data_IF_538299545982
#
_entry.id   IF_538299545982
#
_cell.length_a   1.000
_cell.length_b   1.000
_cell.length_c   1.000
_cell.angle_alpha   90.00
_cell.angle_beta   90.00
_cell.angle_gamma   90.00
#
_symmetry.space_group_name_H-M   'P 1'
#
loop_
_entity.id
_entity.type
_entity.pdbx_description
1 polymer ?
#
# COMPACT_ATOMS: atom_id res chain seq x y z
N UNK A 1 93.74 1.23 23.11
CA UNK A 1 92.54 2.05 22.18
C UNK A 1 91.73 1.88 22.17
N UNK A 2 90.53 2.32 22.76
CA UNK A 2 88.75 1.79 22.92
C UNK A 2 88.20 2.96 21.65
N UNK A 3 87.43 2.17 20.92
CA UNK A 3 86.61 2.50 19.95
C UNK A 3 85.15 2.80 20.54
N UNK A 4 83.98 3.76 20.81
CA UNK A 4 82.68 3.37 21.41
C UNK A 4 82.17 3.46 20.11
N UNK A 5 81.17 2.72 20.07
CA UNK A 5 80.32 2.55 19.09
C UNK A 5 78.84 2.87 19.51
N UNK A 6 78.68 4.57 18.54
CA UNK A 6 77.50 5.00 19.24
C UNK A 6 75.96 4.66 18.77
N UNK A 7 75.40 4.01 19.31
CA UNK A 7 73.98 3.35 18.97
C UNK A 7 72.74 4.36 18.73
N UNK A 8 72.77 5.17 17.34
CA UNK A 8 71.52 5.91 17.52
C UNK A 8 70.30 4.97 17.71
N UNK A 9 68.94 5.06 18.17
CA UNK A 9 67.80 4.34 18.03
C UNK A 9 66.73 5.34 17.93
N UNK A 10 66.30 4.85 16.51
CA UNK A 10 65.24 5.50 15.42
C UNK A 10 64.24 4.92 16.42
N UNK A 11 63.44 5.78 17.09
CA UNK A 11 61.61 5.72 17.88
C UNK A 11 60.82 5.75 16.50
N UNK A 12 60.52 4.27 15.36
CA UNK A 12 59.42 4.44 14.78
C UNK A 12 58.22 5.15 15.95
N UNK A 13 57.25 6.39 15.81
CA UNK A 13 56.23 6.62 16.16
C UNK A 13 55.06 6.08 15.45
N UNK A 14 54.67 4.73 15.99
CA UNK A 14 53.60 4.65 15.06
C UNK A 14 52.35 5.36 15.16
N UNK A 15 51.77 6.14 14.56
CA UNK A 15 50.57 6.99 14.43
C UNK A 15 49.34 5.79 14.09
N UNK A 16 48.87 4.80 14.84
CA UNK A 16 47.85 4.55 15.09
C UNK A 16 46.25 5.44 14.68
N UNK A 17 46.30 5.92 13.39
CA UNK A 17 45.06 6.56 13.00
C UNK A 17 43.83 5.38 13.27
N UNK A 18 43.13 5.80 14.42
CA UNK A 18 42.27 5.19 15.12
C UNK A 18 40.76 5.88 13.90
N UNK A 19 40.61 5.39 12.62
CA UNK A 19 39.59 5.55 12.37
C UNK A 19 38.19 5.48 12.55
N UNK A 20 37.56 6.18 13.73
CA UNK A 20 36.25 6.41 14.17
C UNK A 20 35.10 5.81 12.80
N UNK A 21 35.05 4.63 12.98
CA UNK A 21 33.99 4.12 12.46
C UNK A 21 32.86 4.80 13.03
N UNK A 22 32.02 5.54 12.23
CA UNK A 22 30.88 6.53 12.71
C UNK A 22 29.92 5.52 12.75
N UNK A 23 29.55 4.90 13.89
CA UNK A 23 28.80 3.49 13.81
C UNK A 23 27.38 3.90 13.62
N UNK A 24 26.72 3.10 12.92
CA UNK A 24 25.37 3.21 12.31
C UNK A 24 24.64 3.48 13.45
N UNK A 25 23.48 4.31 13.88
CA UNK A 25 22.47 4.63 14.77
C UNK A 25 22.22 3.52 15.24
N UNK A 26 21.84 3.39 16.16
CA UNK A 26 21.16 2.12 16.76
C UNK A 26 19.64 1.84 16.27
N UNK A 27 19.38 0.74 15.38
CA UNK A 27 17.73 1.24 14.98
C UNK A 27 16.77 1.29 15.84
N UNK A 28 15.51 2.12 16.01
CA UNK A 28 14.68 1.75 17.09
C UNK A 28 14.16 0.32 17.48
N UNK A 29 13.74 0.05 18.87
CA UNK A 29 13.32 -0.92 18.97
C UNK A 29 11.95 -1.56 18.74
N UNK A 30 11.13 -0.61 17.63
CA UNK A 30 9.89 -1.34 17.38
C UNK A 30 10.70 -1.78 16.13
N UNK A 31 11.49 -1.08 14.84
CA UNK A 31 12.55 -1.69 13.87
C UNK A 31 13.22 -3.04 14.28
N UNK A 32 13.70 -3.22 15.05
CA UNK A 32 14.87 -4.05 16.01
C UNK A 32 13.61 -5.62 15.70
N UNK A 33 12.44 -5.20 16.60
CA UNK A 33 11.15 -6.38 16.51
C UNK A 33 10.59 -6.12 15.49
N UNK A 34 10.11 -5.32 14.25
CA UNK A 34 9.89 -6.03 13.23
C UNK A 34 10.76 -6.61 11.88
N UNK A 35 11.66 -6.59 12.09
CA UNK A 35 12.92 -7.29 11.79
C UNK A 35 13.04 -8.95 12.34
N UNK A 36 13.22 -9.06 13.74
CA UNK A 36 12.85 -10.42 14.06
C UNK A 36 11.71 -11.07 13.56
N UNK A 37 10.69 -10.27 13.91
CA UNK A 37 9.67 -11.14 13.59
C UNK A 37 9.29 -11.27 12.41
N UNK A 38 9.50 -11.40 11.35
CA UNK A 38 9.57 -11.57 9.71
C UNK A 38 10.48 -11.93 9.52
N UNK A 39 11.55 -12.14 9.94
CA UNK A 39 13.18 -12.79 10.25
C UNK A 39 13.80 -12.76 8.56
N UNK A 40 13.74 -11.42 8.63
CA UNK A 40 14.64 -10.61 7.72
C UNK A 40 15.63 -10.56 7.80
N UNK A 41 16.47 -10.45 6.92
CA UNK A 41 18.12 -10.30 6.73
C UNK A 41 18.18 -9.13 7.44
N UNK A 42 18.92 -8.35 8.17
CA UNK A 42 19.06 -7.03 9.17
C UNK A 42 19.67 -6.85 8.21
N UNK A 43 20.77 -6.98 6.94
CA UNK A 43 21.30 -6.45 6.03
C UNK A 43 20.68 -5.53 4.71
N UNK A 44 19.06 -5.93 5.25
CA UNK A 44 18.19 -5.22 4.52
C UNK A 44 17.88 -3.31 4.71
N UNK A 45 18.55 -3.28 5.89
CA UNK A 45 18.54 -2.03 6.64
C UNK A 45 19.82 -1.22 6.24
N UNK A 46 21.55 -1.50 5.98
CA UNK A 46 22.43 -1.22 5.73
C UNK A 46 22.15 0.11 4.99
N UNK A 47 22.63 1.25 5.08
CA UNK A 47 22.52 2.19 4.89
C UNK A 47 21.16 3.27 5.03
N UNK A 48 20.59 2.59 5.77
CA UNK A 48 19.31 3.55 5.88
C UNK A 48 19.26 4.86 6.40
N UNK A 49 20.56 5.34 6.97
CA UNK A 49 20.75 6.60 7.49
C UNK A 49 20.78 7.75 6.19
N UNK A 50 21.16 7.31 4.94
CA UNK A 50 21.10 7.72 3.77
C UNK A 50 19.70 8.25 3.40
N UNK A 51 18.63 7.37 3.70
CA UNK A 51 17.42 7.43 3.29
C UNK A 51 16.77 8.66 3.85
N UNK A 52 17.22 8.54 5.03
CA UNK A 52 16.87 9.61 6.06
C UNK A 52 17.70 10.63 6.31
N UNK A 53 18.54 10.73 6.03
CA UNK A 53 19.17 12.06 5.86
C UNK A 53 18.62 12.87 5.25
N UNK A 54 17.75 13.83 5.81
CA UNK A 54 17.10 14.80 4.88
C UNK A 54 17.48 16.39 5.03
N UNK A 55 17.63 17.62 4.73
CA UNK A 55 17.80 19.05 4.61
C UNK A 55 17.89 19.54 6.14
N UNK A 56 18.76 20.11 6.97
CA UNK A 56 18.56 20.84 8.31
C UNK A 56 17.57 21.74 8.48
N UNK A 57 16.88 22.21 7.51
CA UNK A 57 15.99 23.29 7.01
C UNK A 57 14.77 22.44 7.71
N UNK A 58 14.79 21.43 7.34
CA UNK A 58 13.17 20.72 7.27
C UNK A 58 13.32 19.84 8.95
N UNK A 59 14.23 20.03 9.65
CA UNK A 59 14.61 19.77 11.01
C UNK A 59 14.19 20.78 11.52
N UNK A 60 14.52 21.89 11.83
CA UNK A 60 14.57 23.14 12.45
C UNK A 60 13.02 23.64 11.58
N UNK A 61 12.26 23.43 11.15
CA UNK A 61 10.99 23.76 10.44
C UNK A 61 10.23 22.91 10.93
N UNK A 62 10.44 21.81 11.10
CA UNK A 62 9.09 21.08 11.64
C UNK A 62 9.77 20.68 12.88
N UNK A 63 10.55 21.08 13.80
CA UNK A 63 10.38 21.66 15.51
C UNK A 63 9.78 23.18 15.63
N UNK A 64 9.97 23.90 14.89
CA UNK A 64 8.56 25.26 14.74
C UNK A 64 7.21 24.39 15.00
N UNK A 65 6.79 23.79 13.61
CA UNK A 65 5.68 23.20 13.50
C UNK A 65 4.95 22.48 14.53
N UNK A 66 5.95 21.58 15.25
CA UNK A 66 5.37 20.73 16.15
C UNK A 66 4.80 19.57 15.87
N UNK A 67 3.59 19.63 15.07
CA UNK A 67 2.60 18.55 14.56
C UNK A 67 2.43 17.77 13.30
N UNK A 68 2.01 17.40 12.48
CA UNK A 68 1.75 16.92 11.70
C UNK A 68 -0.01 15.83 11.73
N UNK A 69 -0.56 16.29 10.46
CA UNK A 69 -2.22 15.70 10.79
C UNK A 69 -2.17 14.62 9.38
N UNK A 70 -2.40 13.81 9.66
CA UNK A 70 -2.44 12.57 8.96
C UNK A 70 -3.83 12.04 8.65
N UNK A 71 -4.45 12.00 7.28
CA UNK A 71 -5.55 11.54 7.16
C UNK A 71 -5.12 10.03 7.10
N UNK A 72 -5.70 8.84 7.13
CA UNK A 72 -5.54 7.55 6.45
C UNK A 72 -6.57 6.72 6.70
N UNK A 73 -6.65 5.36 6.31
CA UNK A 73 -7.31 4.19 6.54
C UNK A 73 -6.68 3.13 7.64
N UNK A 74 -5.55 3.30 8.38
CA UNK A 74 -5.07 1.84 9.49
C UNK A 74 -6.14 2.52 10.35
N UNK A 75 -5.81 1.36 10.75
CA UNK A 75 -6.91 1.37 12.57
C UNK A 75 -5.98 2.35 13.29
N UNK A 76 -6.43 2.68 14.30
CA UNK A 76 -5.45 3.79 14.83
C UNK A 76 -4.59 3.13 16.02
N UNK A 77 -4.74 1.87 16.26
CA UNK A 77 -3.54 1.26 17.11
C UNK A 77 -2.20 0.73 15.95
N UNK A 78 -2.79 0.69 14.84
CA UNK A 78 -1.96 -0.05 14.25
C UNK A 78 -1.30 0.99 13.27
N UNK A 79 -1.72 2.06 13.36
CA UNK A 79 -0.64 3.50 13.09
C UNK A 79 -0.02 4.21 14.06
N UNK A 80 -0.38 3.52 15.22
CA UNK A 80 0.71 3.86 16.42
C UNK A 80 1.63 2.96 16.98
N UNK A 81 1.23 1.99 16.38
CA UNK A 81 2.84 0.43 16.37
C UNK A 81 3.39 1.13 15.41
N UNK A 82 3.05 0.85 13.73
CA UNK A 82 3.82 1.62 12.29
C UNK A 82 4.89 2.49 12.68
N UNK A 83 4.25 3.39 13.11
CA UNK A 83 4.45 4.49 13.45
C UNK A 83 5.76 4.91 14.33
N UNK A 84 5.85 3.77 15.15
CA UNK A 84 6.97 4.02 17.00
C UNK A 84 8.26 4.17 16.76
N UNK A 85 8.66 3.92 15.59
CA UNK A 85 9.93 4.45 15.15
C UNK A 85 10.27 6.26 14.72
N UNK A 86 9.13 6.11 14.07
CA UNK A 86 9.02 8.17 13.65
C UNK A 86 9.13 8.72 14.66
N UNK A 87 8.21 8.66 16.16
CA UNK A 87 7.99 8.78 17.11
C UNK A 87 9.41 9.36 17.87
N UNK A 88 10.41 8.16 17.85
CA UNK A 88 11.36 7.68 18.51
C UNK A 88 12.73 9.00 17.57
N UNK A 89 12.65 8.46 16.16
CA UNK A 89 13.32 9.73 15.32
C UNK A 89 13.34 10.92 15.73
N UNK A 90 11.80 11.67 15.86
CA UNK A 90 11.49 12.90 15.44
C UNK A 90 10.62 13.05 16.73
N UNK A 91 11.20 12.88 17.80
CA UNK A 91 10.10 13.15 19.25
C UNK A 91 9.55 14.48 19.24
N UNK A 92 10.12 15.48 18.37
CA UNK A 92 9.67 17.07 18.36
C UNK A 92 8.21 16.97 17.47
N UNK A 93 7.68 16.17 16.33
CA UNK A 93 6.56 15.99 15.79
C UNK A 93 5.81 15.36 16.37
N UNK A 94 4.29 15.79 16.82
CA UNK A 94 3.41 14.75 17.57
C UNK A 94 2.60 14.71 15.88
N UNK A 95 2.76 13.21 15.92
CA UNK A 95 1.76 12.62 14.88
C UNK A 95 0.13 12.80 15.01
N UNK A 96 -0.56 13.65 14.63
CA UNK A 96 -2.51 13.83 15.05
C UNK A 96 -2.60 12.95 13.64
N UNK A 97 -3.16 11.73 14.34
CA UNK A 97 -3.86 10.63 13.03
C UNK A 97 -5.80 10.86 12.81
N UNK A 98 -6.06 11.06 11.58
CA UNK A 98 -7.66 10.75 11.64
C UNK A 98 -7.84 9.39 10.48
N UNK A 99 -8.61 8.42 10.94
CA UNK A 99 -8.98 7.76 10.34
C UNK A 99 -10.12 7.80 9.55
N UNK A 100 -9.72 7.64 8.03
CA UNK A 100 -10.52 7.79 7.26
C UNK A 100 -11.22 6.59 6.55
N UNK A 101 -12.62 6.84 5.68
CA UNK A 101 -12.78 5.92 4.91
C UNK A 101 -12.56 6.07 3.35
N UNK A 102 -12.62 5.29 2.87
CA UNK A 102 -12.02 5.41 1.78
C UNK A 102 -11.96 6.22 0.36
N UNK A 103 -13.67 6.65 0.61
CA UNK A 103 -13.54 7.83 -0.91
C UNK A 103 -14.95 8.93 -0.62
N UNK A 104 -15.28 9.04 0.60
CA UNK A 104 -16.46 10.45 1.46
C UNK A 104 -15.07 11.76 1.77
N UNK A 105 -14.44 11.02 2.67
CA UNK A 105 -13.66 11.93 3.05
C UNK A 105 -12.41 12.26 2.35
N UNK A 106 -11.39 11.80 1.67
CA UNK A 106 -10.86 12.34 0.63
C UNK A 106 -11.68 13.85 -0.22
N UNK A 107 -12.91 13.56 -0.46
CA UNK A 107 -13.86 14.55 -1.25
C UNK A 107 -14.10 16.20 -0.02
N UNK A 108 -14.19 15.41 1.22
CA UNK A 108 -14.16 16.87 1.98
C UNK A 108 -13.53 17.56 2.43
N UNK A 109 -12.09 16.67 2.59
CA UNK A 109 -10.82 17.56 2.44
C UNK A 109 -10.52 18.21 1.31
N UNK A 110 -10.67 18.22 0.10
CA UNK A 110 -10.54 19.02 -1.16
C UNK A 110 -11.87 20.17 -1.11
N UNK A 111 -12.99 19.87 -0.55
CA UNK A 111 -13.90 20.68 -0.46
C UNK A 111 -13.59 21.68 0.39
N UNK A 112 -13.03 20.98 1.71
CA UNK A 112 -12.66 22.45 2.65
C UNK A 112 -11.68 23.12 1.76
N UNK A 113 -10.51 22.60 1.22
CA UNK A 113 -9.39 23.28 0.53
C UNK A 113 -9.61 24.10 -0.44
N UNK A 114 -10.85 23.88 -1.27
CA UNK A 114 -11.65 24.55 -1.76
C UNK A 114 -12.13 26.11 -1.16
N UNK A 115 -12.75 25.74 -0.28
CA UNK A 115 -12.80 27.09 0.78
C UNK A 115 -11.93 27.19 1.69
N UNK A 116 -10.57 27.91 1.37
CA UNK A 116 -9.47 28.13 1.91
C UNK A 116 -9.14 27.23 3.50
N UNK A 117 -9.81 26.01 3.72
CA UNK A 117 -9.50 25.33 5.07
C UNK A 117 -8.72 24.05 4.97
N UNK A 118 -7.51 24.11 5.85
CA UNK A 118 -6.36 22.64 5.51
C UNK A 118 -7.00 21.87 6.64
N UNK A 119 -7.58 21.08 6.28
CA UNK A 119 -8.20 20.00 7.37
C UNK A 119 -6.69 19.09 7.89
N UNK A 120 -6.29 18.60 7.36
CA UNK A 120 -4.74 17.62 7.30
C UNK A 120 -3.60 18.03 6.19
N UNK A 121 -2.33 17.97 6.42
CA UNK A 121 -1.06 18.06 5.70
C UNK A 121 -0.75 16.96 5.13
N UNK A 122 -1.05 15.70 4.93
CA UNK A 122 -0.35 14.51 4.31
C UNK A 122 -2.16 13.53 4.50
N UNK A 123 -2.13 12.85 3.28
CA UNK A 123 -3.28 12.18 2.94
C UNK A 123 -2.54 10.85 2.53
N UNK A 124 -2.89 9.47 3.10
CA UNK A 124 -2.78 8.35 2.62
C UNK A 124 -3.56 7.61 1.93
N UNK A 125 -3.46 6.68 1.13
CA UNK A 125 -4.37 5.66 0.73
C UNK A 125 -5.76 6.60 -0.56
N UNK A 126 -5.27 7.63 -0.87
CA UNK A 126 -6.57 8.60 -1.29
C UNK A 126 -7.25 8.02 -2.45
N UNK A 127 -7.09 7.00 -3.24
CA UNK A 127 -7.73 6.35 -3.87
C UNK A 127 -8.04 6.92 -5.44
N UNK A 128 -9.32 6.90 -5.70
CA UNK A 128 -9.94 7.64 -6.83
C UNK A 128 -9.97 8.92 -6.80
N UNK A 129 -10.14 9.23 -5.14
CA UNK A 129 -10.14 11.19 -5.50
C UNK A 129 -8.51 11.54 -5.91
N UNK A 130 -7.96 10.74 -5.64
CA UNK A 130 -6.11 11.39 -6.40
C UNK A 130 -6.40 12.13 -7.90
N UNK A 131 -7.39 11.52 -8.54
CA UNK A 131 -7.69 12.31 -9.85
C UNK A 131 -8.16 13.82 -9.85
N UNK A 132 -9.30 13.91 -8.69
CA UNK A 132 -9.35 15.04 -8.34
C UNK A 132 -8.46 16.13 -7.50
N UNK A 133 -7.80 15.54 -6.74
CA UNK A 133 -7.06 16.14 -6.35
C UNK A 133 -5.72 16.98 -7.57
N UNK A 134 -5.32 16.08 -8.30
CA UNK A 134 -4.08 16.65 -9.37
C UNK A 134 -5.14 17.26 -9.95
N UNK A 135 -5.88 17.14 -10.81
CA UNK A 135 -6.65 18.77 -11.54
C UNK A 135 -6.82 19.74 -10.26
N UNK A 136 -7.10 19.80 -9.25
CA UNK A 136 -7.56 21.02 -8.29
C UNK A 136 -6.22 21.54 -8.24
N UNK A 137 -5.07 20.96 -8.37
CA UNK A 137 -4.01 21.31 -8.17
C UNK A 137 -3.46 21.34 -6.76
N UNK A 138 -3.96 20.61 -5.94
CA UNK A 138 -4.14 20.51 -4.75
C UNK A 138 -2.93 20.23 -3.92
N UNK A 139 -2.03 19.01 -4.54
CA UNK A 139 -1.04 18.56 -4.21
C UNK A 139 0.64 19.19 -4.43
N UNK A 140 1.21 18.70 -3.14
CA UNK A 140 2.40 19.50 -3.19
C UNK A 140 3.45 18.24 -4.03
N UNK A 141 4.82 19.37 -4.48
CA UNK A 141 5.99 18.42 -5.23
C UNK A 141 6.84 18.04 -4.11
N UNK A 142 6.89 16.26 -4.06
CA UNK A 142 7.48 15.63 -3.45
C UNK A 142 8.84 14.91 -4.25
N UNK A 143 9.17 15.39 -5.43
CA UNK A 143 10.57 15.28 -5.84
C UNK A 143 11.64 15.75 -5.44
N UNK A 144 11.76 16.47 -4.05
CA UNK A 144 12.95 16.73 -3.45
C UNK A 144 12.98 15.59 -1.67
N UNK A 145 12.26 14.98 -2.20
CA UNK A 145 12.46 13.98 -0.83
C UNK A 145 13.09 13.09 -1.19
N UNK A 146 14.72 12.62 -0.47
CA UNK A 146 15.79 11.70 -0.35
C UNK A 146 15.42 10.13 -1.03
N UNK A 147 13.58 9.78 -0.19
CA UNK A 147 13.84 8.68 -0.47
C UNK A 147 12.52 8.70 -1.90
N UNK A 148 12.49 9.85 -2.80
CA UNK A 148 11.50 9.55 -3.46
C UNK A 148 12.21 8.38 -4.97
N UNK A 149 13.28 8.44 -5.21
CA UNK A 149 14.12 7.93 -6.22
C UNK A 149 14.34 6.32 -6.02
N UNK A 150 13.73 5.92 -4.13
CA UNK A 150 14.02 4.58 -4.18
C UNK A 150 12.64 3.86 -4.17
N UNK A 151 11.54 4.57 -4.61
CA UNK A 151 10.71 4.08 -5.37
C UNK A 151 10.18 3.66 -6.92
N UNK A 152 10.06 2.88 -7.18
CA UNK A 152 9.69 2.40 -9.12
C UNK A 152 9.21 3.57 -9.96
N UNK A 153 8.94 4.44 -10.88
CA UNK A 153 8.53 4.74 -11.53
C UNK A 153 6.91 5.18 -11.92
N UNK A 154 6.98 3.55 -12.00
CA UNK A 154 5.46 3.33 -12.15
C UNK A 154 4.82 3.41 -11.39
N UNK A 155 5.11 3.95 -9.92
CA UNK A 155 4.67 4.21 -8.08
C UNK A 155 4.65 5.28 -7.90
N UNK A 156 5.09 6.36 -8.54
CA UNK A 156 4.85 7.46 -8.57
C UNK A 156 3.92 8.28 -9.41
N UNK A 157 3.59 9.51 -9.29
CA UNK A 157 2.49 10.78 -10.01
C UNK A 157 4.23 10.90 -11.31
N UNK A 158 3.82 11.44 -12.58
CA UNK A 158 4.91 12.18 -13.65
C UNK A 158 5.47 13.04 -12.58
N UNK A 159 4.43 13.95 -12.46
CA UNK A 159 4.68 15.51 -11.57
C UNK A 159 5.28 15.61 -10.46
N UNK A 160 5.52 14.14 -10.04
CA UNK A 160 6.04 14.04 -8.14
C UNK A 160 4.87 14.69 -7.32
N UNK A 161 3.56 14.60 -7.76
CA UNK A 161 2.56 15.23 -6.55
C UNK A 161 2.26 13.62 -5.51
N UNK A 162 2.49 12.76 -5.87
CA UNK A 162 2.46 11.83 -5.24
C UNK A 162 3.32 10.79 -5.46
N UNK A 163 3.20 9.89 -4.08
CA UNK A 163 4.03 8.31 -3.97
C UNK A 163 3.26 7.62 -3.89
N UNK A 164 3.40 6.30 -4.44
CA UNK A 164 3.00 4.90 -4.00
C UNK A 164 3.48 5.08 -2.46
N UNK A 165 2.87 4.07 -1.30
CA UNK A 165 3.25 4.10 0.09
C UNK A 165 3.32 2.09 0.39
N UNK A 166 2.45 1.64 -0.55
CA UNK A 166 2.35 0.39 -0.58
C UNK A 166 1.27 0.08 -2.28
N UNK A 167 1.46 -1.30 -2.06
CA UNK A 167 0.68 -1.84 -3.40
C UNK A 167 -0.54 -2.58 -2.28
N UNK A 168 -1.42 -2.90 -3.55
CA UNK A 168 -2.61 -4.09 -2.71
C UNK A 168 -2.93 -4.69 -4.56
N UNK A 169 -3.32 -6.21 -4.29
CA UNK A 169 -3.72 -6.91 -5.15
C UNK A 169 -4.83 -6.92 -4.82
N UNK A 170 -5.46 -7.00 -5.72
CA UNK A 170 -7.34 -6.82 -5.65
C UNK A 170 -7.95 -8.30 -6.72
N UNK A 171 -8.05 -9.41 -5.89
CA UNK A 171 -8.33 -10.93 -6.46
C UNK A 171 -9.25 -11.44 -5.87
N UNK A 172 -9.07 -12.67 -5.36
CA UNK A 172 -10.47 -13.18 -5.01
C UNK A 172 -9.91 -13.99 -3.38
N UNK A 173 -10.75 -14.08 -2.99
CA UNK A 173 -10.51 -14.53 -1.14
C UNK A 173 -11.55 -15.59 -1.28
N UNK A 174 -11.22 -17.04 -1.70
CA UNK A 174 -12.05 -18.42 -1.41
C UNK A 174 -11.57 -19.17 -0.05
N UNK A 175 -13.27 -19.87 0.42
CA UNK A 175 -13.17 -20.90 1.52
C UNK A 175 -12.40 -21.93 1.33
N UNK A 176 -10.99 -22.32 2.03
CA UNK A 176 -10.17 -23.80 1.95
C UNK A 176 -11.59 -24.91 2.24
N UNK A 177 -12.21 -24.62 3.01
CA UNK A 177 -13.13 -26.36 3.43
C UNK A 177 -14.25 -26.75 1.76
N UNK A 178 -14.37 -25.64 1.11
CA UNK A 178 -15.41 -25.86 0.07
C UNK A 178 -15.01 -25.90 -0.69
N UNK A 179 -13.49 -25.05 -1.51
CA UNK A 179 -12.68 -25.10 -2.79
C UNK A 179 -11.20 -25.76 -2.29
N UNK A 180 -11.06 -26.44 -3.41
CA UNK A 180 -9.66 -27.04 -3.29
C UNK A 180 -8.65 -26.30 -4.46
N UNK A 181 -7.77 -26.14 -4.30
CA UNK A 181 -6.10 -25.34 -4.54
C UNK A 181 -6.82 -25.41 -6.32
N UNK A 182 -6.27 -26.41 -6.59
CA UNK A 182 -6.30 -27.44 -7.75
C UNK A 182 -7.31 -26.99 -8.62
N UNK A 183 -8.31 -26.78 -8.23
CA UNK A 183 -9.65 -26.13 -8.64
C UNK A 183 -10.19 -24.50 -9.07
N UNK A 184 -8.74 -23.60 -8.75
CA UNK A 184 -8.98 -22.55 -9.12
C UNK A 184 -8.47 -21.66 -10.25
N UNK A 185 -9.46 -20.99 -10.83
CA UNK A 185 -9.36 -20.41 -12.01
C UNK A 185 -7.98 -19.66 -12.32
N UNK A 186 -7.45 -20.25 -13.49
CA UNK A 186 -6.11 -19.58 -13.73
C UNK A 186 -6.47 -18.04 -14.52
N UNK A 187 -7.73 -17.83 -14.99
CA UNK A 187 -7.93 -16.85 -15.59
C UNK A 187 -8.80 -15.81 -15.19
N UNK A 188 -9.26 -14.73 -16.00
CA UNK A 188 -10.57 -14.13 -15.21
C UNK A 188 -11.91 -14.59 -16.43
N UNK A 189 -11.49 -15.16 -17.30
CA UNK A 189 -12.27 -16.15 -18.49
C UNK A 189 -12.77 -17.38 -17.55
N UNK A 190 -11.59 -18.04 -17.03
CA UNK A 190 -12.02 -19.66 -16.58
C UNK A 190 -12.74 -19.20 -15.20
N UNK A 191 -12.78 -18.11 -14.64
CA UNK A 191 -13.61 -18.00 -13.28
C UNK A 191 -15.12 -17.62 -14.11
N UNK A 192 -15.68 -17.12 -14.85
CA UNK A 192 -16.72 -16.63 -15.21
C UNK A 192 -17.56 -17.63 -15.94
N UNK A 193 -16.45 -18.76 -16.81
CA UNK A 193 -16.89 -20.13 -17.22
C UNK A 193 -16.92 -20.95 -16.06
N UNK A 194 -16.71 -20.89 -15.16
CA UNK A 194 -16.91 -22.11 -13.70
C UNK A 194 -18.44 -22.31 -12.93
N UNK A 195 -18.89 -23.03 -13.14
CA UNK A 195 -20.41 -23.23 -12.87
C UNK A 195 -20.40 -23.06 -11.15
N UNK A 196 -18.95 -23.40 -10.33
CA UNK A 196 -18.47 -23.55 -8.90
C UNK A 196 -18.92 -21.94 -8.26
N UNK A 197 -18.85 -20.71 -9.23
CA UNK A 197 -18.84 -19.66 -9.12
C UNK A 197 -19.83 -18.62 -8.96
N UNK A 198 -21.29 -20.20 -9.41
CA UNK A 198 -22.26 -19.08 -10.24
C UNK A 198 -23.74 -19.37 -9.16
N UNK A 199 -24.85 -19.38 -9.22
CA UNK A 199 -25.77 -19.54 -8.29
C UNK A 199 -25.84 -18.67 -6.70
N UNK A 200 -25.40 -17.94 -6.60
CA UNK A 200 -24.91 -16.70 -5.12
C UNK A 200 -23.51 -17.43 -4.51
N UNK A 201 -22.67 -18.54 -4.97
CA UNK A 201 -21.98 -19.19 -4.48
C UNK A 201 -20.47 -18.01 -4.67
N UNK A 202 -20.57 -16.76 -5.19
CA UNK A 202 -19.85 -15.76 -5.12
C UNK A 202 -19.90 -14.37 -4.36
N UNK A 203 -19.61 -13.76 -3.88
CA UNK A 203 -19.49 -12.62 -3.17
C UNK A 203 -19.08 -11.65 -3.62
N UNK A 204 -19.66 -10.47 -4.22
CA UNK A 204 -18.96 -9.61 -4.34
C UNK A 204 -19.72 -8.16 -4.47
N UNK A 205 -18.25 -7.42 -3.96
CA UNK A 205 -18.96 -6.11 -3.48
C UNK A 205 -18.63 -4.76 -4.33
N UNK A 206 -19.66 -3.74 -3.87
CA UNK A 206 -19.36 -2.65 -5.00
C UNK A 206 -17.62 -1.78 -5.32
N UNK A 207 -17.26 -2.28 -6.05
CA UNK A 207 -15.77 -1.46 -5.90
C UNK A 207 -15.05 -1.97 -6.99
N UNK A 208 -15.70 -1.76 -8.50
CA UNK A 208 -15.05 -2.08 -9.70
C UNK A 208 -14.07 -1.90 -9.97
N UNK A 209 -13.48 -0.26 -9.83
CA UNK A 209 -12.60 0.45 -10.13
C UNK A 209 -11.48 -0.15 -9.66
N UNK A 210 -11.41 -0.31 -8.30
CA UNK A 210 -10.37 -1.27 -7.80
C UNK A 210 -9.76 -2.62 -8.30
N UNK A 211 -10.51 -3.14 -9.14
CA UNK A 211 -9.98 -4.21 -10.11
C UNK A 211 -10.66 -4.39 -11.72
N UNK A 212 -11.42 -4.10 -11.79
CA UNK A 212 -12.19 -4.24 -13.13
C UNK A 212 -11.61 -3.30 -13.93
N UNK A 213 -11.44 -2.33 -13.21
CA UNK A 213 -11.32 -0.85 -14.37
C UNK A 213 -9.63 -1.14 -15.24
N UNK A 214 -8.67 -1.82 -14.05
CA UNK A 214 -7.59 -2.48 -14.66
C UNK A 214 -7.69 -2.91 -15.67
N UNK A 215 -8.46 -4.73 -15.70
CA UNK A 215 -8.80 -5.76 -16.43
C UNK A 215 -9.31 -4.94 -17.79
N UNK A 216 -10.09 -4.07 -17.78
CA UNK A 216 -11.06 -3.42 -19.18
C UNK A 216 -10.19 -2.74 -20.04
N UNK A 217 -8.91 -1.98 -19.12
CA UNK A 217 -7.61 -1.13 -19.98
C UNK A 217 -6.84 -2.21 -20.31
N UNK A 218 -6.74 -3.15 -19.88
CA UNK A 218 -5.69 -4.65 -20.46
C UNK A 218 -6.12 -4.96 -21.50
N UNK A 219 -7.49 -5.39 -21.45
CA UNK A 219 -7.96 -5.90 -22.86
C UNK A 219 -8.49 -5.77 -23.54
N UNK A 220 -9.56 -4.29 -23.09
CA UNK A 220 -10.05 -3.53 -23.95
C UNK A 220 -11.46 -3.43 -23.74
N UNK A 221 -12.29 -2.36 -24.52
CA UNK A 221 -13.73 -2.16 -23.90
C UNK A 221 -14.44 -3.51 -24.08
N UNK A 222 -14.58 -4.24 -25.43
CA UNK A 222 -15.29 -5.35 -25.82
C UNK A 222 -15.27 -6.69 -24.68
N UNK A 223 -14.01 -6.85 -24.03
CA UNK A 223 -13.94 -7.74 -23.69
C UNK A 223 -14.39 -7.82 -21.69
N UNK A 224 -14.31 -6.20 -21.66
CA UNK A 224 -14.96 -6.14 -19.99
C UNK A 224 -15.85 -5.69 -19.81
N UNK A 225 -16.98 -5.66 -21.29
CA UNK A 225 -17.85 -5.37 -21.39
C UNK A 225 -18.64 -7.04 -21.37
N UNK A 226 -18.02 -7.72 -22.05
CA UNK A 226 -18.39 -9.67 -22.31
C UNK A 226 -18.47 -9.94 -20.85
N UNK A 227 -16.96 -9.46 -20.07
CA UNK A 227 -16.88 -10.31 -19.01
C UNK A 227 -17.91 -9.71 -17.93
N UNK A 228 -17.90 -8.26 -17.82
CA UNK A 228 -19.29 -7.72 -17.01
C UNK A 228 -20.51 -8.89 -17.23
N UNK A 229 -20.82 -9.07 -17.96
CA UNK A 229 -22.49 -9.18 -18.68
C UNK A 229 -21.98 -10.81 -17.86
N UNK A 230 -21.09 -11.90 -18.31
CA UNK A 230 -21.53 -13.09 -17.81
C UNK A 230 -20.72 -13.31 -16.14
N UNK A 231 -19.76 -12.33 -15.45
CA UNK A 231 -20.06 -12.15 -14.20
C UNK A 231 -21.21 -11.97 -13.44
N UNK A 232 -22.46 -11.13 -14.09
CA UNK A 232 -23.63 -11.03 -13.37
C UNK A 232 -24.23 -11.94 -13.95
N UNK A 233 -24.82 -12.38 -15.44
CA UNK A 233 -25.78 -13.05 -15.66
C UNK A 233 -25.68 -14.53 -15.94
N UNK A 234 -24.06 -14.86 -16.04
CA UNK A 234 -23.91 -16.41 -15.48
C UNK A 234 -24.03 -16.93 -14.49
N UNK A 235 -22.96 -16.18 -13.24
CA UNK A 235 -22.37 -16.41 -12.09
C UNK A 235 -23.94 -16.13 -11.41
N UNK A 236 -24.02 -15.17 -11.51
CA UNK A 236 -25.65 -14.23 -10.32
C UNK A 236 -25.05 -14.60 -9.19
N UNK A 237 -23.91 -13.38 -8.83
CA UNK A 237 -23.32 -13.27 -7.33
C UNK A 237 -24.03 -12.51 -6.70
N UNK A 238 -23.79 -12.79 -5.31
CA UNK A 238 -24.59 -12.38 -4.41
C UNK A 238 -23.88 -11.00 -4.34
N UNK A 239 -24.64 -10.11 -4.52
CA UNK A 239 -24.14 -8.86 -4.02
C UNK A 239 -24.35 -7.99 -2.86
N UNK A 240 -23.08 -8.13 -2.46
CA UNK A 240 -23.05 -7.45 -0.69
C UNK A 240 -22.74 -5.78 -1.14
N UNK A 241 -23.53 -5.27 0.00
CA UNK A 241 -23.12 -3.68 0.66
C UNK A 241 -22.10 -3.88 1.54
N UNK A 242 -21.54 -4.97 2.14
CA UNK A 242 -20.55 -4.78 3.13
C UNK A 242 -19.30 -4.25 2.32
N UNK A 243 -18.71 -3.79 3.39
CA UNK A 243 -16.65 -3.37 3.04
C UNK A 243 -16.21 -4.87 2.87
N UNK A 244 -14.96 -4.68 2.21
CA UNK A 244 -14.23 -5.80 1.57
C UNK A 244 -13.74 -6.54 2.70
N UNK A 245 -13.71 -6.27 4.11
CA UNK A 245 -13.58 -6.53 5.12
C UNK A 245 -14.49 -8.14 5.29
N UNK A 246 -15.53 -7.57 5.84
CA UNK A 246 -16.80 -8.22 6.44
C UNK A 246 -17.05 -9.32 4.97
N UNK A 247 -16.83 -8.77 3.66
CA UNK A 247 -17.17 -9.72 2.25
C UNK A 247 -16.54 -10.99 3.28
N UNK A 248 -15.02 -10.59 2.86
CA UNK A 248 -14.64 -11.61 3.26
C UNK A 248 -14.68 -12.66 4.57
N UNK A 249 -14.89 -11.61 5.77
CA UNK A 249 -15.67 -12.79 6.65
C UNK A 249 -16.81 -13.67 6.24
N UNK A 250 -17.65 -12.88 5.48
CA UNK A 250 -18.69 -14.47 5.13
C UNK A 250 -18.36 -15.30 4.08
N UNK A 251 -17.51 -15.49 3.81
CA UNK A 251 -16.71 -16.36 2.84
C UNK A 251 -15.63 -17.08 3.96
N UNK A 252 -14.54 -16.28 5.15
CA UNK A 252 -14.88 -17.29 6.08
C UNK A 252 -15.76 -18.13 6.84
N UNK A 253 -17.06 -17.49 6.79
CA UNK A 253 -18.61 -18.11 7.59
C UNK A 253 -18.98 -19.43 6.65
N UNK A 254 -18.40 -19.26 5.72
CA UNK A 254 -18.66 -20.59 4.19
C UNK A 254 -19.91 -19.98 3.30
N UNK A 255 -20.62 -18.79 3.40
CA UNK A 255 -21.59 -17.87 3.16
C UNK A 255 -21.30 -17.86 1.80
N UNK A 256 -20.44 -18.26 1.15
CA UNK A 256 -20.16 -18.08 -0.25
C UNK A 256 -18.53 -19.00 -0.56
N UNK A 257 -19.02 -19.16 -1.40
CA UNK A 257 -16.93 -19.80 -2.00
C UNK A 257 -16.22 -18.98 -2.19
N UNK A 258 -16.64 -17.89 -2.62
CA UNK A 258 -15.25 -16.88 -2.50
C UNK A 258 -15.96 -15.59 -2.76
N UNK A 259 -14.72 -14.72 -2.83
CA UNK A 259 -15.78 -13.15 -2.81
C UNK A 259 -14.89 -12.37 -3.64
N UNK A 260 -15.33 -11.08 -4.29
CA UNK A 260 -14.32 -10.66 -5.13
C UNK A 260 -14.88 -8.81 -4.95
N UNK A 261 -14.10 -8.03 -4.94
CA UNK A 261 -12.64 -7.99 -4.81
C UNK A 261 -12.22 -8.48 -3.34
N UNK A 262 -11.02 -8.91 -3.10
CA UNK A 262 -10.46 -9.31 -1.87
C UNK A 262 -9.16 -8.54 -2.11
N UNK A 263 -8.77 -7.75 -1.00
CA UNK A 263 -7.48 -7.95 -0.78
C UNK A 263 -6.80 -8.69 0.10
N UNK A 264 -5.46 -9.08 -0.84
CA UNK A 264 -4.26 -10.18 0.49
C UNK A 264 -4.13 -9.53 1.44
N UNK A 265 -3.98 -8.41 2.11
CA UNK A 265 -4.34 -8.08 3.32
C UNK A 265 -5.34 -8.41 4.05
N UNK A 266 -6.23 -8.23 3.65
CA UNK A 266 -7.25 -8.71 4.45
C UNK A 266 -7.56 -10.22 4.60
N UNK A 267 -7.36 -11.07 3.53
CA UNK A 267 -7.39 -12.28 3.70
C UNK A 267 -6.25 -12.99 4.48
N UNK A 268 -5.02 -11.95 4.78
CA UNK A 268 -3.75 -12.33 5.36
C UNK A 268 -4.46 -12.20 7.23
N UNK A 269 -4.89 -11.36 7.10
CA UNK A 269 -5.83 -11.41 8.41
C UNK A 269 -6.51 -12.41 9.04
N UNK A 270 -7.54 -12.38 7.75
CA UNK A 270 -8.27 -14.50 8.64
C UNK A 270 -7.50 -15.79 8.98
N UNK A 271 -6.24 -15.79 7.67
CA UNK A 271 -5.54 -16.66 8.17
C UNK A 271 -5.03 -17.28 9.17
N UNK A 272 -4.66 -15.67 9.55
CA UNK A 272 -3.52 -15.39 10.86
C UNK A 272 -4.65 -15.82 12.38
N UNK A 273 -5.63 -15.54 11.87
CA UNK A 273 -6.90 -16.03 13.16
C UNK A 273 -7.40 -17.60 12.94
N UNK A 274 -6.69 -18.00 12.21
CA UNK A 274 -7.04 -19.81 11.82
C UNK A 274 -8.19 -19.72 11.16
N UNK A 275 -8.83 -19.02 10.10
CA UNK A 275 -10.11 -18.78 9.46
C UNK A 275 -9.83 -19.64 8.31
N UNK A 276 -10.65 -20.37 7.45
CA UNK A 276 -10.45 -21.18 6.27
C UNK A 276 -10.69 -20.43 5.37
N UNK A 277 -9.92 -19.62 5.00
CA UNK A 277 -9.70 -18.46 3.66
C UNK A 277 -8.13 -18.65 3.29
N UNK A 278 -8.38 -19.18 1.62
CA UNK A 278 -7.34 -18.70 1.06
C UNK A 278 -7.35 -17.37 0.10
N UNK A 279 -6.42 -17.25 -0.31
CA UNK A 279 -6.16 -16.14 -1.67
C UNK A 279 -5.83 -16.50 -3.03
N UNK A 280 -6.39 -16.14 -3.99
CA UNK A 280 -5.61 -16.45 -5.47
C UNK A 280 -5.97 -15.53 -6.61
N UNK A 281 -5.27 -15.50 -7.37
CA UNK A 281 -5.35 -14.03 -8.08
C UNK A 281 -5.36 -15.07 -9.41
N UNK A 282 -6.59 -14.75 -10.50
CA UNK A 282 -6.58 -15.04 -12.05
C UNK A 282 -5.59 -14.08 -12.41
N UNK A 283 -4.60 -14.39 -14.06
CA UNK A 283 -4.08 -13.45 -14.21
C UNK A 283 -4.61 -12.48 -15.70
N UNK A 284 -4.09 -11.25 -15.87
CA UNK A 284 -3.09 -10.78 -14.93
C UNK A 284 -3.95 -10.35 -13.70
N UNK A 285 -3.00 -10.14 -12.42
CA UNK A 285 -2.96 -9.60 -11.31
C UNK A 285 -3.31 -8.36 -11.38
N UNK A 286 -4.92 -7.71 -10.89
CA UNK A 286 -5.22 -6.10 -10.61
C UNK A 286 -4.43 -5.94 -10.00
N UNK A 287 -3.26 -5.02 -9.90
CA UNK A 287 -3.22 -3.88 -8.59
C UNK A 287 -3.52 -2.57 -8.31
N UNK A 288 -3.73 -1.97 -7.57
CA UNK A 288 -3.80 -0.72 -7.06
C UNK A 288 -2.87 0.26 -6.60
N UNK A 289 -2.82 0.83 -6.16
CA UNK A 289 -1.69 2.07 -5.88
C UNK A 289 -2.39 2.24 -4.37
N UNK A 290 -1.61 2.81 -3.17
CA UNK A 290 -2.29 3.65 -2.42
C UNK A 290 -1.09 4.66 -1.93
N UNK A 291 -1.60 5.68 -2.77
CA UNK A 291 -0.87 6.99 -2.86
C UNK A 291 -0.95 8.01 -1.31
N UNK A 292 0.38 8.38 -1.37
CA UNK A 292 0.65 9.42 -0.28
C UNK A 292 1.02 10.75 -0.54
N UNK A 293 0.42 11.64 0.13
CA UNK A 293 0.72 12.80 -0.52
C UNK A 293 0.40 14.36 0.32
N UNK A 294 1.28 15.06 0.27
CA UNK A 294 1.21 16.32 0.87
C UNK A 294 0.46 17.36 0.15
N UNK A 295 -0.78 17.87 1.09
CA UNK A 295 -1.35 18.92 0.51
C UNK A 295 -0.70 20.38 0.35
N UNK A 296 -0.70 20.95 -1.12
CA UNK A 296 0.05 22.39 -1.17
C UNK A 296 -0.19 23.23 -0.16
N UNK A 297 -1.38 24.03 0.41
CA UNK A 297 -1.01 24.64 1.73
C UNK A 297 -1.59 24.40 2.82
N UNK A 298 -0.30 22.96 3.13
CA UNK A 298 -0.11 22.65 4.23
C UNK A 298 0.58 23.26 4.98
N UNK A 299 0.15 24.23 6.40
CA UNK A 299 0.54 24.73 7.63
C UNK A 299 1.86 24.11 7.68
N UNK A 300 2.27 22.58 8.23
CA UNK A 300 3.39 21.87 8.44
C UNK A 300 4.12 20.64 7.67
N UNK A 301 4.79 21.55 6.32
CA UNK A 301 5.15 20.98 5.13
C UNK A 301 6.66 20.72 5.77
N UNK A 302 7.48 21.13 6.91
CA UNK A 302 8.97 20.66 6.66
C UNK A 302 8.33 18.68 7.30
N UNK A 303 7.36 19.15 9.11
CA UNK A 303 6.85 17.80 9.73
C UNK A 303 6.38 16.77 8.41
N UNK A 304 5.46 17.08 7.68
CA UNK A 304 5.09 16.16 6.76
C UNK A 304 5.98 15.71 5.77
N UNK A 305 7.09 16.64 5.05
CA UNK A 305 7.92 15.80 4.31
C UNK A 305 9.04 15.01 5.06
N UNK A 306 9.05 15.22 6.42
CA UNK A 306 10.01 13.86 7.67
C UNK A 306 8.93 13.48 7.08
N UNK A 307 7.82 13.06 8.08
CA UNK A 307 6.40 12.21 7.41
C UNK A 307 6.55 11.12 6.43
N UNK A 308 6.73 11.73 4.94
CA UNK A 308 6.27 10.75 3.83
C UNK A 308 7.59 10.01 3.97
N UNK A 309 8.97 11.14 3.61
CA UNK A 309 9.98 10.20 3.54
C UNK A 309 10.12 8.89 4.33
N UNK A 310 10.26 9.10 5.74
CA UNK A 310 9.86 7.72 6.30
C UNK A 310 9.41 7.28 5.84
N UNK A 311 8.05 7.24 5.59
CA UNK A 311 6.82 6.34 5.25
C UNK A 311 7.41 4.99 4.10
N UNK A 312 8.13 6.12 3.10
CA UNK A 312 8.56 5.50 1.83
C UNK A 312 10.09 5.13 2.08
N UNK A 313 10.56 5.35 2.88
CA UNK A 313 12.05 4.41 3.59
C UNK A 313 12.19 2.84 4.05
N UNK A 314 12.66 2.12 3.50
CA UNK A 314 12.85 0.81 3.92
C UNK A 314 12.11 0.37 5.32
N UNK A 315 12.68 1.23 6.28
CA UNK A 315 12.02 0.96 7.85
C UNK A 315 10.68 1.57 7.86
N UNK A 316 9.92 2.49 7.03
CA UNK A 316 8.56 2.65 6.97
C UNK A 316 7.90 2.15 6.49
N UNK A 317 8.35 1.18 5.66
CA UNK A 317 7.86 0.15 4.63
C UNK A 317 7.51 -1.39 5.28
N UNK A 318 9.13 -1.60 5.74
CA UNK A 318 9.06 -2.68 6.81
C UNK A 318 7.98 -2.88 8.32
N UNK A 319 7.45 -1.85 8.58
CA UNK A 319 6.59 -1.33 9.60
C UNK A 319 6.01 -1.20 9.29
N UNK A 320 5.19 -1.17 7.89
CA UNK A 320 3.56 -1.15 7.09
C UNK A 320 3.17 -2.93 7.06
N UNK A 321 4.51 -3.47 6.43
CA UNK A 321 4.10 -4.39 6.33
C UNK A 321 3.93 -5.53 7.74
N UNK A 322 4.97 -5.30 8.47
CA UNK A 322 4.99 -6.13 9.61
C UNK A 322 3.33 -6.25 10.28
N UNK A 323 3.49 -4.80 10.37
CA UNK A 323 1.93 -3.99 11.49
C UNK A 323 0.11 -4.50 10.43
N UNK A 324 0.31 -4.29 9.20
CA UNK A 324 -0.89 -4.36 8.74
C UNK A 324 -1.02 -5.46 7.36
N UNK A 325 0.11 -6.11 6.83
CA UNK A 325 0.64 -7.20 5.81
C UNK A 325 0.62 -5.82 4.15
N UNK A 326 0.70 -4.92 4.00
CA UNK A 326 0.71 -4.22 3.35
C UNK A 326 2.47 -4.53 2.63
N UNK A 327 1.89 -4.51 1.33
CA UNK A 327 3.08 -4.70 0.25
C UNK A 327 4.14 -3.70 -0.05
N UNK A 328 5.59 -3.36 0.58
CA UNK A 328 5.82 -2.91 0.07
C UNK A 328 6.18 -2.10 -1.45
N UNK A 329 6.13 -0.88 -1.73
CA UNK A 329 6.97 -0.39 -2.85
C UNK A 329 8.22 0.40 -3.60
N UNK A 330 8.88 0.20 -2.17
CA UNK A 330 10.59 0.49 -1.94
C UNK A 330 11.42 -0.74 -2.98
N UNK A 331 12.21 -0.11 -4.32
CA UNK A 331 13.16 -1.33 -4.90
C UNK A 331 13.66 -2.25 -3.64
N UNK A 332 14.15 -1.97 -3.20
CA UNK A 332 14.84 -3.15 -2.37
C UNK A 332 13.90 -3.81 -1.40
N UNK A 333 12.69 -3.57 -1.07
CA UNK A 333 11.82 -4.16 -0.52
C UNK A 333 10.90 -5.30 -1.45
N UNK A 334 11.27 -5.62 -2.94
CA UNK A 334 10.26 -6.06 -3.92
C UNK A 334 10.72 -8.11 -3.48
N UNK A 335 10.65 -8.34 -2.57
CA UNK A 335 10.86 -9.41 -2.25
C UNK A 335 9.13 -10.37 -1.95
N UNK A 336 9.61 -12.11 -2.34
CA UNK A 336 8.85 -12.60 -1.80
C UNK A 336 7.98 -12.52 -0.58
N UNK A 337 8.73 -12.34 0.24
CA UNK A 337 8.86 -12.43 1.97
C UNK A 337 8.09 -11.37 2.29
N UNK A 338 7.38 -10.51 2.19
CA UNK A 338 6.60 -8.99 2.05
C UNK A 338 5.47 -9.48 1.02
N UNK A 339 5.18 -10.30 0.56
CA UNK A 339 3.75 -10.82 -0.43
C UNK A 339 3.11 -11.43 0.13
N UNK A 340 2.06 -11.23 1.03
CA UNK A 340 0.58 -12.47 1.80
C UNK A 340 0.56 -13.04 0.41
N UNK A 341 0.66 -14.52 -0.02
CA UNK A 341 0.32 -15.79 -0.64
C UNK A 341 0.89 -15.41 -1.62
N UNK A 342 2.36 -15.42 -1.51
CA UNK A 342 3.49 -15.30 -2.49
C UNK A 342 3.16 -16.18 -3.25
N UNK A 343 3.35 -17.30 -3.33
CA UNK A 343 3.08 -18.53 -4.37
C UNK A 343 1.49 -18.41 -5.06
N UNK A 344 0.93 -17.50 -4.66
CA UNK A 344 -0.12 -17.46 -6.06
C UNK A 344 -0.36 -16.09 -6.49
N UNK A 345 0.66 -15.22 -6.56
CA UNK A 345 1.19 -13.97 -6.54
C UNK A 345 2.21 -13.79 -7.37
N UNK A 346 3.65 -14.15 -6.86
CA UNK A 346 5.20 -14.20 -7.33
C UNK A 346 5.14 -15.26 -8.57
N UNK A 347 5.31 -14.29 -9.53
CA UNK A 347 5.47 -14.96 -10.41
C UNK A 347 4.55 -14.82 -12.23
N UNK A 348 3.37 -13.95 -11.53
CA UNK A 348 2.35 -13.84 -12.74
C UNK A 348 2.68 -12.62 -13.46
N UNK A 349 1.97 -12.84 -14.03
CA UNK A 349 1.97 -11.36 -14.80
C UNK A 349 0.79 -10.19 -13.97
N UNK A 350 1.66 -8.93 -13.89
CA UNK A 350 0.44 -7.89 -12.64
C UNK A 350 0.05 -7.17 -13.74
N UNK A 351 -1.01 -6.45 -13.61
CA UNK A 351 -1.78 -4.98 -14.51
C UNK A 351 -1.58 -3.80 -12.99
N UNK A 352 -1.14 -2.99 -13.07
CA UNK A 352 -1.22 -1.96 -12.25
C UNK A 352 -2.30 -0.74 -13.10
N UNK A 353 -3.14 -0.91 -12.70
CA UNK A 353 -4.38 0.28 -12.88
C UNK A 353 -3.73 1.64 -13.27
N UNK A 354 -4.00 1.98 -14.27
CA UNK A 354 -3.26 3.57 -14.88
C UNK A 354 -4.75 4.41 -14.18
N UNK A 355 -4.13 5.08 -13.11
CA UNK A 355 -5.18 5.94 -12.45
C UNK A 355 -5.59 7.11 -13.29
N UNK A 356 -5.21 7.19 -14.60
CA UNK A 356 -5.88 8.08 -15.87
C UNK A 356 -6.94 7.44 -16.45
N UNK A 357 -7.19 6.41 -16.10
CA UNK A 357 -8.41 5.94 -16.21
C UNK A 357 -9.79 5.96 -15.72
N UNK A 358 -9.51 6.58 -14.68
CA UNK A 358 -10.39 7.06 -13.84
C UNK A 358 -11.32 7.73 -13.93
N UNK A 359 -10.61 9.39 -15.26
CA UNK A 359 -11.57 9.77 -15.35
C UNK A 359 -12.07 9.96 -16.84
N UNK A 360 -11.53 8.59 -17.78
CA UNK A 360 -11.80 8.24 -18.88
C UNK A 360 -13.26 7.61 -19.20
N UNK A 361 -13.55 7.48 -20.52
CA UNK A 361 -14.66 7.35 -21.05
C UNK A 361 -15.04 5.82 -20.75
N UNK A 362 -13.57 4.77 -20.83
CA UNK A 362 -13.51 3.79 -20.11
C UNK A 362 -14.15 3.67 -18.79
N UNK A 363 -13.65 4.48 -17.94
CA UNK A 363 -14.46 3.96 -16.50
C UNK A 363 -16.03 4.50 -16.39
N UNK A 364 -16.70 5.58 -16.88
CA UNK A 364 -17.89 5.87 -17.32
C UNK A 364 -18.45 4.07 -17.77
N UNK A 365 -18.49 4.17 -19.16
CA UNK A 365 -18.73 3.00 -19.70
C UNK A 365 -19.01 1.58 -18.61
N UNK A 366 -17.49 1.15 -18.15
CA UNK A 366 -17.66 0.49 -17.31
C UNK A 366 -18.45 0.45 -16.05
N UNK A 367 -18.51 1.48 -15.11
CA UNK A 367 -19.59 2.19 -14.35
C UNK A 367 -20.95 1.86 -14.63
N UNK A 368 -21.73 2.53 -15.45
CA UNK A 368 -22.62 2.75 -16.21
C UNK A 368 -23.10 0.73 -16.06
N UNK A 369 -22.34 0.16 -16.61
CA UNK A 369 -22.58 -1.29 -17.30
C UNK A 369 -22.48 -2.11 -15.85
N UNK A 370 -22.06 -1.91 -14.87
CA UNK A 370 -22.05 -1.87 -13.50
C UNK A 370 -23.28 -1.99 -12.85
N UNK A 371 -23.41 -0.84 -12.61
CA UNK A 371 -24.87 -0.13 -12.25
C UNK A 371 -26.05 -0.54 -12.97
N UNK A 372 -25.99 -0.42 -13.81
CA UNK A 372 -27.19 -1.33 -14.62
C UNK A 372 -27.74 -2.77 -14.05
N UNK A 373 -26.39 -4.06 -13.23
CA UNK A 373 -26.65 -5.02 -12.78
C UNK A 373 -26.68 -4.62 -11.52
N UNK A 374 -26.11 -3.61 -11.06
CA UNK A 374 -25.74 -3.23 -9.38
C UNK A 374 -27.06 -2.71 -8.91
N UNK A 375 -27.79 -2.11 -9.15
CA UNK A 375 -29.18 -2.08 -8.82
C UNK A 375 -30.10 -2.35 -9.54
N UNK A 376 -30.23 -3.21 -10.64
CA UNK A 376 -32.02 -4.03 -10.35
C UNK A 376 -31.70 -5.17 -9.47
N UNK A 377 -32.84 -4.86 -9.46
CA UNK A 377 -34.01 -6.12 -8.20
C UNK A 377 -33.02 -7.02 -8.12
N UNK A 378 -32.60 -7.34 -6.99
CA UNK A 378 -31.92 -8.95 -6.88
C UNK A 378 -32.61 -9.96 -7.45
N UNK A 379 -32.50 -11.04 -8.00
CA UNK A 379 -32.83 -12.17 -8.11
C UNK A 379 -33.75 -13.10 -6.70
N UNK A 380 -34.44 -13.87 -7.48
CA UNK A 380 -35.17 -14.57 -6.39
C UNK A 380 -34.04 -15.02 -4.96
N UNK A 381 -34.24 -14.66 -3.33
CA UNK A 381 -33.38 -15.04 -2.60
C UNK A 381 -33.92 -16.41 -2.50
N UNK A 382 -32.51 -16.82 -2.63
CA UNK A 382 -32.57 -18.68 -2.23
C UNK A 382 -33.44 -18.57 -0.96
N UNK A 383 -34.77 -19.64 -0.97
CA UNK A 383 -35.17 -20.20 0.10
C UNK A 383 -34.30 -20.77 1.31
#
# INVERSE_FOLDING_TARGET
>A
MLRRILLIATGLVSVLALLSSAGAAELPKATQKAVADLKLDPALLNGLDAELDVPKAWLDGARQEKEVIISGTWEPREFQQMTAPFRERYPFVNLRYERAGTSGRGMQVLVALQEGRVLVDVMTSIADAVSYYTQAKALADLHDLPGFNNISKDYVAADGTWISHKLSFRCMAYNTDKVKKEALPKTWDDLVNDPRWGNGNLGLTNNPSAWLLGLWGEFGETWGEKFTRSLFEKLQPQRRKEGLSAATGLVAAGEFNGSLPSPEWVAKRYVTKGAPVGYHCPEPVPITLSQIAMLDKSPHRNAARLFINWMVSREGQILQNATSFDVPVHKALQLPEFVPFADTIVGKRKKVRDDALLVSDTNKKMTELWDSYWTAAAGPKKP
#
